data_IF_352977775316
#
_entry.id   IF_352977775316
#
_cell.length_a   1.000
_cell.length_b   1.000
_cell.length_c   1.000
_cell.angle_alpha   90.00
_cell.angle_beta   90.00
_cell.angle_gamma   90.00
#
_symmetry.space_group_name_H-M   'P 1'
#
loop_
_entity.id
_entity.type
_entity.pdbx_description
1 polymer ?
#
# COMPACT_ATOMS: atom_id res chain seq x y z
N UNK A 1 -4.55 9.90 5.47
CA UNK A 1 -5.16 8.69 5.36
C UNK A 1 -6.25 8.80 6.52
N UNK A 2 -7.38 8.24 6.26
CA UNK A 2 -8.62 8.25 7.27
C UNK A 2 -8.74 6.84 7.89
N UNK A 3 -7.92 7.10 9.25
CA UNK A 3 -7.65 5.37 9.96
C UNK A 3 -8.92 4.79 10.22
N UNK A 4 -10.39 4.75 10.17
CA UNK A 4 -11.59 4.19 10.81
C UNK A 4 -11.20 2.77 9.47
N UNK A 5 -10.91 2.49 8.68
CA UNK A 5 -10.42 1.19 7.97
C UNK A 5 -9.97 0.35 7.89
N UNK A 6 -9.20 0.72 9.24
CA UNK A 6 -7.95 -0.26 9.43
C UNK A 6 -8.76 -1.02 11.22
N UNK A 7 -9.57 -1.13 11.61
CA UNK A 7 -10.21 -1.50 12.92
C UNK A 7 -10.57 -3.31 12.43
N UNK A 8 -11.16 -3.20 11.53
CA UNK A 8 -11.75 -4.53 11.41
C UNK A 8 -10.36 -5.19 10.65
N UNK A 9 -8.66 -5.11 9.90
CA UNK A 9 -8.34 -5.65 9.67
C UNK A 9 -7.37 -5.77 10.91
N UNK A 10 -7.49 -5.17 11.62
CA UNK A 10 -6.71 -5.04 13.44
C UNK A 10 -7.33 -6.28 13.92
N UNK A 11 -8.81 -6.50 13.51
CA UNK A 11 -10.01 -7.32 14.18
C UNK A 11 -9.45 -8.78 13.69
N UNK A 12 -9.26 -9.09 12.14
CA UNK A 12 -9.16 -9.99 11.95
C UNK A 12 -7.32 -10.30 12.25
N UNK A 13 -6.46 -10.24 12.72
CA UNK A 13 -5.17 -10.49 12.84
C UNK A 13 -3.96 -9.94 12.38
N UNK A 14 -4.77 -8.72 11.27
CA UNK A 14 -3.83 -8.18 10.26
C UNK A 14 -2.67 -6.90 11.35
N UNK A 15 -2.54 -7.18 12.44
CA UNK A 15 -1.67 -5.72 13.16
C UNK A 15 -0.84 -5.19 12.55
N UNK A 16 0.28 -6.33 11.84
CA UNK A 16 1.90 -6.14 12.01
C UNK A 16 1.09 -5.26 10.96
N UNK A 17 0.88 -5.59 9.60
CA UNK A 17 0.60 -5.13 8.47
C UNK A 17 -0.26 -3.62 8.46
N UNK A 18 -0.89 -3.47 9.24
CA UNK A 18 -2.10 -2.40 9.88
C UNK A 18 -0.98 -0.98 10.44
N UNK A 19 -0.13 -1.89 11.06
CA UNK A 19 1.35 -0.64 11.47
C UNK A 19 2.46 -0.48 10.75
N UNK A 20 2.28 -1.57 9.73
CA UNK A 20 3.63 -1.15 8.91
C UNK A 20 2.89 0.00 7.60
N UNK A 21 1.82 0.01 7.20
CA UNK A 21 1.12 1.00 6.35
C UNK A 21 1.28 2.06 7.41
N UNK A 22 0.99 2.56 8.54
CA UNK A 22 1.16 3.56 9.04
C UNK A 22 2.09 4.33 9.86
N UNK A 23 3.22 3.09 9.29
CA UNK A 23 4.41 3.90 9.18
C UNK A 23 5.17 3.97 7.63
N UNK A 24 3.97 4.27 6.78
CA UNK A 24 4.68 4.24 5.22
C UNK A 24 5.24 3.67 4.95
N UNK A 25 5.28 1.96 5.33
CA UNK A 25 6.31 0.67 4.75
C UNK A 25 5.00 -0.56 4.13
N UNK A 26 5.46 -0.69 3.01
CA UNK A 26 4.92 -1.69 2.21
C UNK A 26 4.51 -3.14 2.83
N UNK A 27 3.47 -3.08 3.37
CA UNK A 27 3.09 -4.30 4.52
C UNK A 27 3.62 -6.00 3.32
N UNK A 28 3.72 -5.98 2.07
CA UNK A 28 3.90 -6.97 1.11
C UNK A 28 5.78 -7.02 1.15
N UNK A 29 6.86 -5.94 0.90
CA UNK A 29 8.13 -5.77 0.80
C UNK A 29 8.96 -4.83 2.26
N UNK A 30 7.91 -5.18 2.97
CA UNK A 30 8.69 -4.44 4.46
C UNK A 30 9.47 -3.02 4.15
N UNK A 31 9.58 -2.51 2.82
CA UNK A 31 10.22 -1.37 1.93
C UNK A 31 9.05 -0.01 2.64
N UNK A 32 10.28 0.65 2.76
CA UNK A 32 9.48 2.60 2.96
C UNK A 32 8.96 2.70 1.87
N UNK A 33 8.13 3.16 1.75
CA UNK A 33 7.02 3.73 0.40
C UNK A 33 7.68 5.04 0.36
N UNK A 34 7.72 5.59 -0.64
CA UNK A 34 7.51 7.40 -0.99
C UNK A 34 6.49 7.40 -1.82
N UNK A 35 5.76 8.69 -0.96
CA UNK A 35 4.89 9.05 -2.17
C UNK A 35 5.22 9.13 -3.57
N UNK A 36 6.53 10.29 -3.29
CA UNK A 36 6.96 11.19 -4.69
C UNK A 36 7.33 9.68 -5.72
N UNK A 37 7.51 8.37 -5.39
CA UNK A 37 8.08 7.40 -6.36
C UNK A 37 6.97 6.72 -7.10
N UNK A 38 5.38 6.51 -6.86
CA UNK A 38 4.42 6.70 -7.27
C UNK A 38 4.15 7.47 -8.73
N UNK A 39 3.97 6.90 -10.31
CA UNK A 39 4.27 6.78 -11.40
C UNK A 39 3.33 8.09 -12.16
N UNK A 40 1.88 8.29 -11.31
CA UNK A 40 0.76 8.58 -11.30
C UNK A 40 -0.25 8.72 -9.80
N UNK A 41 -1.18 9.86 -10.05
CA UNK A 41 -2.68 9.66 -9.37
C UNK A 41 -3.21 8.75 -9.01
N UNK A 42 -3.21 7.31 -10.26
CA UNK A 42 -3.94 6.27 -10.10
C UNK A 42 -3.25 5.46 -8.86
N UNK A 43 -2.25 5.56 -9.38
CA UNK A 43 -1.34 4.36 -8.14
C UNK A 43 -1.05 4.91 -6.85
N UNK A 44 -1.26 6.61 -6.42
CA UNK A 44 -1.22 7.02 -4.93
C UNK A 44 -3.48 6.66 -4.70
N UNK A 45 -3.81 6.39 -5.35
CA UNK A 45 -5.07 5.79 -4.95
C UNK A 45 -4.91 4.77 -4.46
N UNK A 46 -4.51 3.31 -5.08
CA UNK A 46 -4.63 2.75 -4.79
C UNK A 46 -3.49 1.84 -3.58
N UNK A 47 -2.57 3.07 -3.58
CA UNK A 47 -1.97 3.14 -2.07
C UNK A 47 -2.37 3.44 -1.09
N UNK A 48 -3.44 4.37 -1.06
CA UNK A 48 -4.16 4.62 0.03
C UNK A 48 -5.47 3.71 0.32
N UNK A 49 -5.54 3.00 -0.56
CA UNK A 49 -6.92 1.43 -0.81
C UNK A 49 -5.78 0.13 -0.10
N UNK A 50 -4.57 0.21 -0.67
CA UNK A 50 -3.88 -1.14 -0.20
C UNK A 50 -2.96 -0.87 0.56
N UNK A 51 -2.17 -0.19 0.67
CA UNK A 51 -1.04 -0.04 1.55
C UNK A 51 0.09 -0.34 0.40
N UNK A 52 0.27 -0.96 -0.91
CA UNK A 52 0.99 -1.27 -1.27
C UNK A 52 2.09 -0.44 -1.78
N UNK A 53 3.91 -0.26 -2.20
CA UNK A 53 4.18 0.16 -2.89
C UNK A 53 4.32 0.18 -4.28
N UNK A 54 4.52 0.86 -5.31
CA UNK A 54 4.20 0.79 -6.86
C UNK A 54 4.76 -0.68 -7.04
N UNK A 55 6.40 -1.35 -6.94
CA UNK A 55 6.64 -2.32 -7.45
C UNK A 55 5.86 -3.38 -6.83
N UNK A 56 5.20 -3.48 -5.64
CA UNK A 56 4.28 -4.65 -4.92
C UNK A 56 3.07 -4.48 -6.03
N UNK A 57 2.20 -2.78 -6.14
CA UNK A 57 0.96 -2.91 -6.82
C UNK A 57 1.38 -3.59 -8.60
N UNK A 58 2.60 -3.24 -8.80
CA UNK A 58 2.59 -3.99 -10.19
C UNK A 58 2.56 -5.27 -10.84
N UNK A 59 2.91 -5.96 -9.57
CA UNK A 59 3.55 -7.30 -9.52
C UNK A 59 2.09 -7.95 -9.07
N UNK A 60 1.05 -7.35 -8.12
CA UNK A 60 0.03 -7.90 -7.52
C UNK A 60 -1.15 -7.67 -8.56
N UNK A 61 -1.58 -6.63 -9.13
CA UNK A 61 -2.18 -6.09 -9.97
C UNK A 61 -2.14 -6.65 -11.26
N UNK A 62 -0.67 -6.91 -11.50
CA UNK A 62 -0.34 -6.70 -13.08
C UNK A 62 -0.15 -5.57 -13.99
N UNK A 63 -0.15 -4.29 -13.29
CA UNK A 63 0.10 -3.17 -13.96
C UNK A 63 1.33 -3.69 -15.04
N UNK A 64 1.33 -4.15 -16.10
CA UNK A 64 2.10 -4.03 -17.18
C UNK A 64 2.13 -2.70 -17.70
N UNK A 65 3.11 -1.74 -17.33
CA UNK A 65 3.67 -0.72 -18.02
C UNK A 65 3.70 -1.05 -19.48
N UNK A 66 2.49 -0.82 -20.61
CA UNK A 66 2.67 -0.56 -21.79
C UNK A 66 3.72 0.50 -22.46
N UNK A 67 4.27 0.36 -22.36
CA UNK A 67 5.94 1.31 -22.96
C UNK A 67 5.56 2.26 -23.90
#
# INVERSE_FOLDING_TARGET
MKMEKNRFLRALGFRREVAMVENCRCPLCAERVDEEEFRNEVFMKEFESSGLCQECLDMVFGYKVAW
#
